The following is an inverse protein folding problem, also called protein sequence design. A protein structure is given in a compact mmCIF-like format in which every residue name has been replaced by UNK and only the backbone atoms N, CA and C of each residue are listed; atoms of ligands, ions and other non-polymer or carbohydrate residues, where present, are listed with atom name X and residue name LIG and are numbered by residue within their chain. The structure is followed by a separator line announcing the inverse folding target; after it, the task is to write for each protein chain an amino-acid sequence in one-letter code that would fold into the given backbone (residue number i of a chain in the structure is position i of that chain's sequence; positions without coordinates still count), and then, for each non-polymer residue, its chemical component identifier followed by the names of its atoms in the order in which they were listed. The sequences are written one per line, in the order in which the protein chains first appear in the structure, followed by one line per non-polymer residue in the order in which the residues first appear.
data_IF_706613647453
#
_entry.id   IF_706613647453
#
_cell.length_a   1.000
_cell.length_b   1.000
_cell.length_c   1.000
_cell.angle_alpha   90.00
_cell.angle_beta   90.00
_cell.angle_gamma   90.00
#
_symmetry.space_group_name_H-M   'P 1'
#
loop_
_entity.id
_entity.type
_entity.pdbx_description
1 polymer ?
#
# COMPACT_ATOMS: atom_id res chain seq x y z
N UNK A 1 -2.43 18.80 -14.91
CA UNK A 1 -3.19 17.72 -15.70
C UNK A 1 -2.63 16.30 -14.75
N UNK A 2 -2.63 15.33 -14.61
CA UNK A 2 -2.20 14.47 -13.98
C UNK A 2 -1.62 13.34 -15.08
N UNK A 3 -0.27 12.65 -14.28
CA UNK A 3 0.06 11.71 -14.80
C UNK A 3 -0.25 10.57 -14.75
N UNK A 4 -0.24 9.61 -15.11
CA UNK A 4 -0.57 7.93 -15.04
C UNK A 4 0.89 7.25 -14.32
N UNK A 5 0.48 6.33 -13.48
CA UNK A 5 1.95 5.77 -12.99
C UNK A 5 1.62 4.40 -13.37
N UNK A 6 2.46 3.44 -13.76
CA UNK A 6 1.99 1.62 -13.71
C UNK A 6 3.12 1.22 -13.68
N UNK A 7 3.00 -0.12 -13.32
CA UNK A 7 4.15 -0.98 -12.94
C UNK A 7 3.50 -2.46 -12.86
N UNK A 8 3.77 -3.46 -13.65
CA UNK A 8 3.60 -5.13 -13.78
C UNK A 8 4.30 -5.73 -12.43
N UNK A 9 5.09 -4.53 -11.70
CA UNK A 9 5.76 -5.13 -9.91
C UNK A 9 4.40 -4.91 -9.17
N UNK A 10 3.27 -4.30 -9.36
CA UNK A 10 2.02 -4.00 -8.49
C UNK A 10 0.80 -5.03 -9.20
N UNK A 11 -0.50 -4.94 -8.26
CA UNK A 11 -1.62 -5.92 -9.22
C UNK A 11 -2.08 -4.93 -10.10
N UNK A 12 -2.60 -5.62 -11.28
CA UNK A 12 -3.33 -4.67 -11.97
C UNK A 12 -4.42 -4.51 -11.36
N UNK A 13 -4.87 -2.85 -12.60
CA UNK A 13 -6.18 -2.99 -11.72
C UNK A 13 -7.28 -3.38 -12.54
N UNK A 14 -8.35 -3.51 -11.62
CA UNK A 14 -9.25 -4.70 -11.75
C UNK A 14 -10.59 -3.55 -12.31
N UNK A 15 -10.56 -2.21 -12.71
CA UNK A 15 -11.61 -1.47 -12.65
C UNK A 15 -11.32 0.11 -13.55
N UNK A 16 -12.47 0.93 -12.55
CA UNK A 16 -12.01 2.23 -13.63
C UNK A 16 -11.00 2.98 -12.61
N UNK A 17 -9.63 2.42 -12.87
CA UNK A 17 -8.49 3.09 -11.70
C UNK A 17 -7.38 3.26 -12.23
N UNK A 18 -6.37 3.74 -12.06
CA UNK A 18 -5.13 3.58 -12.24
C UNK A 18 -3.82 3.44 -10.54
N UNK A 19 -3.64 2.59 -10.88
CA UNK A 19 -2.19 2.22 -9.87
C UNK A 19 -2.00 3.78 -8.98
N UNK A 20 -1.55 4.55 -9.59
CA UNK A 20 -1.22 5.58 -9.32
C UNK A 20 -1.44 6.80 -9.93
N UNK A 21 -1.81 8.27 -9.25
CA UNK A 21 -1.35 9.45 -10.22
C UNK A 21 -0.67 10.36 -10.04
N UNK A 22 0.39 10.82 -10.85
CA UNK A 22 1.03 12.07 -10.19
C UNK A 22 1.01 13.50 -10.68
N UNK A 23 0.71 14.53 -9.71
CA UNK A 23 0.35 16.05 -9.91
C UNK A 23 0.90 16.90 -8.73
N UNK A 24 1.25 18.00 -9.25
CA UNK A 24 1.66 18.73 -8.17
C UNK A 24 2.66 18.35 -7.01
N UNK A 25 3.40 18.08 -7.49
CA UNK A 25 4.73 17.36 -6.60
C UNK A 25 4.57 16.13 -5.94
N UNK A 26 3.15 14.96 -6.02
CA UNK A 26 3.16 14.47 -5.37
C UNK A 26 2.44 12.97 -5.98
N UNK A 27 2.59 11.99 -5.54
CA UNK A 27 2.07 10.47 -6.07
C UNK A 27 1.27 10.11 -5.27
N UNK A 28 0.02 9.59 -5.87
CA UNK A 28 -0.97 9.44 -5.13
C UNK A 28 -1.29 7.86 -5.25
N UNK A 29 -0.96 6.70 -4.50
CA UNK A 29 -1.51 5.58 -5.23
C UNK A 29 -3.12 5.13 -4.86
N UNK A 30 -3.66 4.19 -5.69
CA UNK A 30 -5.28 3.47 -4.99
C UNK A 30 -4.43 2.54 -4.24
N UNK A 31 -5.88 1.82 -3.34
CA UNK A 31 -5.46 1.23 -2.44
C UNK A 31 -5.06 0.23 -2.76
N UNK A 32 -4.18 -0.92 -1.93
CA UNK A 32 -3.59 -1.77 -2.20
C UNK A 32 -3.87 -3.25 -1.50
N UNK A 33 -4.49 -4.10 -1.83
CA UNK A 33 -4.30 -5.30 -0.93
C UNK A 33 -3.60 -6.12 -0.84
N UNK A 34 -3.26 -7.21 -0.43
CA UNK A 34 -1.89 -8.20 0.16
C UNK A 34 -2.05 -8.62 -1.35
N UNK A 35 -2.20 -9.16 -2.26
CA UNK A 35 -2.53 -9.23 -3.72
C UNK A 35 -1.02 -9.95 -3.80
N UNK A 36 -0.44 -10.97 -4.73
CA UNK A 36 0.72 -11.28 -5.33
C UNK A 36 0.23 -10.52 -6.42
N UNK A 37 1.19 -9.88 -7.27
CA UNK A 37 1.14 -9.27 -8.77
C UNK A 37 1.69 -10.45 -9.19
N UNK A 38 1.71 -11.47 -9.47
CA UNK A 38 2.57 -12.75 -10.07
C UNK A 38 1.44 -13.47 -10.22
N UNK A 39 0.53 -13.62 -8.85
CA UNK A 39 -0.80 -14.89 -9.00
C UNK A 39 -2.13 -14.25 -9.04
N UNK A 40 -1.68 -12.61 -8.68
CA UNK A 40 -3.28 -12.06 -8.82
C UNK A 40 -4.15 -12.40 -7.81
N UNK A 41 -3.28 -12.90 -6.57
CA UNK A 41 -4.37 -13.57 -5.53
C UNK A 41 -3.91 -12.88 -4.14
N UNK A 42 -4.92 -12.81 -3.51
CA UNK A 42 -4.04 -12.63 -1.70
C UNK A 42 -3.12 -13.59 -1.42
N UNK A 43 -2.13 -13.36 -0.61
CA UNK A 43 -0.91 -14.35 -0.33
C UNK A 43 -1.47 -14.84 1.07
N UNK A 44 -2.78 -15.03 1.14
CA UNK A 44 -2.91 -16.01 2.58
C UNK A 44 -3.88 -15.16 3.12
N UNK A 45 -4.66 -16.19 4.43
CA UNK A 45 -5.51 -15.27 5.19
C UNK A 45 -4.80 -14.94 6.44
N UNK A 46 -3.50 -14.32 6.30
CA UNK A 46 -2.66 -13.85 7.66
C UNK A 46 -2.51 -12.59 7.38
N UNK A 47 -3.07 -11.58 8.04
CA UNK A 47 -3.31 -10.16 8.27
C UNK A 47 -1.68 -9.74 7.89
N UNK A 48 -0.48 -9.98 8.69
CA UNK A 48 0.55 -9.79 8.74
C UNK A 48 1.27 -9.46 7.03
N UNK A 49 0.72 -11.02 6.54
CA UNK A 49 1.47 -11.58 5.18
C UNK A 49 0.97 -9.97 4.28
N UNK A 50 -0.69 -10.17 4.95
CA UNK A 50 -1.14 -9.17 3.76
C UNK A 50 -0.39 -8.07 3.71
N UNK A 51 -0.55 -7.64 4.93
CA UNK A 51 -0.14 -6.02 5.28
C UNK A 51 1.22 -5.81 4.17
N UNK A 52 2.03 -6.82 4.96
CA UNK A 52 3.56 -6.40 4.09
C UNK A 52 3.48 -6.74 2.61
N UNK A 53 2.88 -7.51 2.01
CA UNK A 53 2.79 -7.31 0.72
C UNK A 53 1.60 -6.53 -0.17
N UNK A 54 0.89 -5.61 0.50
CA UNK A 54 0.38 -4.17 0.40
C UNK A 54 1.39 -3.66 0.34
N UNK A 55 2.02 -3.27 1.37
CA UNK A 55 3.01 -2.23 1.46
C UNK A 55 4.04 -2.15 -0.31
N UNK A 56 4.33 -3.76 0.30
CA UNK A 56 5.38 -4.00 -1.10
C UNK A 56 4.92 -3.40 -2.73
N UNK A 57 3.58 -3.70 -2.97
CA UNK A 57 2.87 -3.36 -4.14
C UNK A 57 3.18 -1.52 -4.04
N UNK A 58 2.85 -0.84 -2.85
CA UNK A 58 2.99 0.51 -2.59
C UNK A 58 3.90 1.30 -3.02
N UNK A 59 5.13 0.03 -2.76
CA UNK A 59 6.45 0.12 -3.06
C UNK A 59 7.25 0.57 -4.75
N UNK A 60 6.50 -0.94 -5.04
CA UNK A 60 6.85 -0.85 -6.39
C UNK A 60 5.91 -0.35 -7.41
N UNK A 61 4.56 0.65 -6.80
CA UNK A 61 4.13 1.63 -7.46
C UNK A 61 4.86 2.99 -7.19
N UNK A 62 5.47 3.82 -6.24
CA UNK A 62 5.89 4.69 -5.88
C UNK A 62 7.47 4.64 -6.33
N UNK A 63 8.02 3.29 -6.72
CA UNK A 63 9.24 3.02 -7.81
C UNK A 63 9.14 3.19 -8.66
N UNK A 64 8.13 3.02 -9.09
CA UNK A 64 7.27 3.16 -10.69
C UNK A 64 7.76 4.80 -11.03
N UNK A 65 7.66 5.26 -9.94
CA UNK A 65 7.46 7.03 -10.23
C UNK A 65 8.61 7.74 -9.89
N UNK A 66 9.56 6.59 -9.51
CA UNK A 66 11.37 7.51 -9.61
C UNK A 66 11.24 7.71 -7.88
N UNK A 67 10.51 7.06 -7.10
CA UNK A 67 10.68 7.52 -5.63
C UNK A 67 10.76 6.49 -4.83
N UNK A 68 11.28 6.42 -3.71
CA UNK A 68 11.51 5.72 -2.77
C UNK A 68 10.51 5.17 -1.45
N UNK A 69 10.64 4.37 -0.90
CA UNK A 69 9.23 4.22 0.52
C UNK A 69 9.95 5.43 1.58
N UNK A 70 10.70 6.54 1.29
CA UNK A 70 11.65 7.92 2.34
C UNK A 70 10.52 8.88 1.86
N UNK A 71 10.29 8.42 0.47
CA UNK A 71 9.42 10.07 -0.31
C UNK A 71 8.15 9.51 0.25
N UNK A 72 8.07 8.47 0.62
CA UNK A 72 6.27 8.09 1.28
C UNK A 72 5.61 9.28 2.35
N UNK A 73 4.71 10.23 2.21
CA UNK A 73 4.61 10.89 3.02
C UNK A 73 3.25 10.83 4.11
N UNK A 74 2.44 10.08 3.50
CA UNK A 74 1.37 9.70 4.22
C UNK A 74 0.77 8.45 3.98
N UNK A 75 -0.01 7.52 4.57
CA UNK A 75 -0.07 6.46 4.62
C UNK A 75 -1.82 6.25 5.10
N UNK A 76 -2.40 5.35 4.81
CA UNK A 76 -3.95 5.37 5.72
C UNK A 76 -4.10 3.86 5.23
N UNK A 77 -4.02 3.13 6.21
CA UNK A 77 -5.29 1.94 6.17
C UNK A 77 -6.30 1.79 7.07
N UNK A 78 -7.07 0.89 5.99
CA UNK A 78 -8.58 0.30 6.20
C UNK A 78 -8.39 -1.34 6.93
N UNK A 79 -8.66 -1.75 7.87
CA UNK A 79 -8.77 -2.77 8.21
C UNK A 79 -9.79 -3.62 8.56
N UNK A 80 -10.22 -4.70 8.57
CA UNK A 80 -12.09 -5.14 8.74
C UNK A 80 -12.27 -5.40 10.32
N UNK A 81 -10.52 -5.72 10.66
CA UNK A 81 -11.11 -6.15 12.59
C UNK A 81 -9.75 -5.62 12.95
N UNK A 82 -9.81 -4.29 13.61
CA UNK A 82 -9.18 -3.36 14.37
C UNK A 82 -8.28 -3.96 15.52
N UNK A 83 -8.69 -5.25 15.89
CA UNK A 83 -8.21 -6.40 17.39
C UNK A 83 -6.67 -6.82 17.03
N UNK A 84 -6.77 -6.89 15.00
CA UNK A 84 -5.10 -7.05 14.95
C UNK A 84 -4.37 -5.77 14.75
N UNK A 85 -4.70 -4.90 15.48
CA UNK A 85 -3.67 -3.77 15.24
C UNK A 85 -2.16 -4.19 15.09
N UNK A 86 -2.18 -4.73 16.40
CA UNK A 86 -0.63 -5.12 16.54
C UNK A 86 0.10 -5.67 15.73
N UNK A 87 -0.43 -6.84 14.64
CA UNK A 87 0.07 -7.53 13.81
C UNK A 87 0.39 -6.75 12.62
N UNK A 88 -0.64 -5.89 12.80
CA UNK A 88 -0.33 -4.74 11.61
C UNK A 88 0.72 -3.85 12.13
N UNK A 89 0.68 -3.45 12.73
CA UNK A 89 2.00 -2.33 13.60
C UNK A 89 3.67 -3.32 13.06
N UNK A 90 3.64 -4.39 13.46
CA UNK A 90 4.87 -5.17 13.82
C UNK A 90 4.97 -5.05 12.54
N UNK A 91 3.89 -5.55 11.54
CA UNK A 91 4.25 -5.98 9.53
C UNK A 91 5.04 -4.83 9.03
N UNK A 92 4.27 -3.18 9.69
CA UNK A 92 4.25 -2.07 8.94
C UNK A 92 5.87 -1.30 9.42
N UNK A 93 6.25 -1.39 11.11
CA UNK A 93 7.13 -1.34 11.42
C UNK A 93 8.79 -2.32 10.78
N UNK A 94 8.58 -3.17 10.68
CA UNK A 94 9.19 -3.79 9.84
C UNK A 94 9.59 -3.34 8.53
N UNK A 95 8.23 -3.50 7.79
CA UNK A 95 8.75 -2.64 6.18
C UNK A 95 9.03 -1.54 5.92
N UNK A 96 9.01 -0.47 6.91
CA UNK A 96 9.56 0.80 7.00
C UNK A 96 11.06 0.32 7.25
N UNK A 97 11.95 -0.38 8.00
CA UNK A 97 12.98 -0.32 8.65
C UNK A 97 13.94 -1.23 7.69
N UNK A 98 13.20 -2.35 6.93
CA UNK A 98 13.95 -2.65 5.83
C UNK A 98 14.37 -1.58 4.83
N UNK A 99 13.37 -0.95 4.70
CA UNK A 99 13.71 0.46 3.63
C UNK A 99 14.53 1.39 3.73
N UNK A 100 15.00 1.04 4.79
CA UNK A 100 16.04 2.05 5.58
C UNK A 100 15.51 3.50 6.18
N UNK A 101 14.10 3.55 6.08
CA UNK A 101 13.28 4.47 6.87
C UNK A 101 13.20 4.44 8.39
N UNK A 102 13.90 6.10 8.43
CA UNK A 102 13.97 5.97 9.93
C UNK A 102 13.20 6.97 10.65
N UNK A 103 12.34 7.45 9.74
CA UNK A 103 11.44 8.73 10.12
C UNK A 103 9.84 8.01 9.43
N UNK A 104 8.93 7.10 10.34
CA UNK A 104 7.91 6.90 9.34
C UNK A 104 7.27 8.16 8.65
N UNK A 105 6.44 7.72 8.09
CA UNK A 105 4.89 8.91 7.07
C UNK A 105 4.03 8.66 8.46
N UNK A 106 3.63 9.65 8.38
CA UNK A 106 2.09 10.34 9.40
C UNK A 106 1.21 9.03 8.76
N UNK A 107 0.52 8.47 9.52
CA UNK A 107 -0.52 7.62 9.44
C UNK A 107 -1.65 7.39 10.40
N UNK A 108 -3.23 7.22 9.24
CA UNK A 108 -4.29 6.87 10.07
C UNK A 108 -4.84 5.15 9.61
N UNK A 109 -5.27 5.00 10.58
CA UNK A 109 -6.47 3.70 10.66
C UNK A 109 -7.20 3.36 10.75
N UNK A 110 -7.98 2.83 10.38
CA UNK A 110 -9.62 2.83 9.85
C UNK A 110 -10.13 1.37 10.21
N UNK A 111 -11.42 0.98 11.12
CA UNK A 111 -12.33 -0.33 10.83
C UNK A 111 -13.46 0.14 9.58
N UNK A 112 -13.41 -1.18 8.95
CA UNK A 112 -14.17 -0.93 7.93
C UNK A 112 -15.12 -1.99 7.68
N UNK A 113 -16.21 -2.36 7.42
CA UNK A 113 -17.09 -3.85 7.30
C UNK A 113 -16.44 -4.58 6.28
N UNK A 114 -16.02 -4.06 5.23
CA UNK A 114 -15.96 -5.10 4.27
C UNK A 114 -14.48 -4.64 3.54
N UNK A 115 -13.35 -5.69 3.10
CA UNK A 115 -13.01 -5.17 1.62
C UNK A 115 -12.93 -6.00 0.87
N UNK A 116 -12.44 -5.61 -0.67
CA UNK A 116 -12.71 -6.49 -1.57
C UNK A 116 -12.12 -8.15 -1.62
N UNK A 117 -12.59 -9.02 -2.19
CA UNK A 117 -11.71 -10.22 -2.15
C UNK A 117 -11.45 -10.86 -0.76
N UNK A 118 -12.36 -10.36 0.08
CA UNK A 118 -12.40 -10.65 1.49
C UNK A 118 -11.03 -10.62 2.32
N UNK A 119 -10.41 -9.23 1.71
CA UNK A 119 -8.82 -9.27 2.35
C UNK A 119 -9.37 -8.39 3.92
N UNK A 120 -8.49 -8.54 4.58
CA UNK A 120 -8.24 -7.99 5.96
C UNK A 120 -7.19 -6.64 6.07
N UNK A 121 -7.16 -6.18 5.19
CA UNK A 121 -6.08 -4.99 5.23
C UNK A 121 -5.92 -4.56 3.65
N UNK A 122 -6.30 -2.85 3.64
CA UNK A 122 -5.92 -2.26 2.32
C UNK A 122 -5.19 -1.36 2.88
N UNK A 123 -4.49 -0.50 2.08
CA UNK A 123 -3.42 0.30 2.18
C UNK A 123 -3.27 1.44 0.76
N UNK A 124 -3.21 2.85 1.31
CA UNK A 124 -2.98 3.88 0.23
C UNK A 124 -2.07 4.29 1.12
N UNK A 125 -0.90 5.50 -0.07
CA UNK A 125 -0.51 6.09 0.05
C UNK A 125 0.14 7.32 -0.20
N UNK A 126 0.44 8.35 -0.21
CA UNK A 126 0.68 9.72 -0.67
C UNK A 126 2.46 10.16 -1.03
N UNK A 127 3.28 10.02 -1.91
CA UNK A 127 4.80 10.16 -2.07
C UNK A 127 4.95 11.39 -2.51
N UNK A 128 5.96 12.44 -2.17
CA UNK A 128 6.47 13.31 -2.27
C UNK A 128 7.22 13.46 -3.59
N UNK A 129 7.05 14.02 -4.38
CA UNK A 129 8.63 14.16 -5.79
C UNK A 129 9.81 14.99 -5.02
#
# INVERSE_FOLDING_TARGET
MKEIIYTPNAPAPVGPYSQATRANGFVLTAGQLGIDPATSKLVGSDIAAQTRQALSNIRAIVGAAGRTADDIVKVTIYVTHLSLFHEVNAAYAAFFADQGVSAPPARAIAEVAALPLGALVEIEAIAAI
#
